data_IF_261213889080
#
_entry.id   IF_261213889080
#
_cell.length_a   1.000
_cell.length_b   1.000
_cell.length_c   1.000
_cell.angle_alpha   90.00
_cell.angle_beta   90.00
_cell.angle_gamma   90.00
#
_symmetry.space_group_name_H-M   'P 1'
#
loop_
_entity.id
_entity.type
_entity.pdbx_description
1 polymer ?
#
# COMPACT_ATOMS: atom_id res chain seq x y z
N UNK A 1 -4.45 -47.42 -25.40
CA UNK A 1 -5.78 -46.38 -25.91
C UNK A 1 -6.21 -46.00 -24.69
N UNK A 2 -6.64 -46.12 -23.25
CA UNK A 2 -7.43 -44.97 -22.26
C UNK A 2 -6.35 -44.24 -21.89
N UNK A 3 -4.90 -44.55 -21.48
CA UNK A 3 -4.22 -43.53 -21.20
C UNK A 3 -3.83 -41.99 -22.56
N UNK A 4 -4.05 -42.60 -23.54
CA UNK A 4 -3.89 -41.13 -24.57
C UNK A 4 -5.05 -40.34 -24.35
N UNK A 5 -6.34 -41.32 -24.18
CA UNK A 5 -7.86 -40.59 -24.09
C UNK A 5 -8.15 -39.53 -22.96
N UNK A 6 -7.20 -39.94 -21.60
CA UNK A 6 -7.47 -38.99 -20.66
C UNK A 6 -6.57 -37.75 -21.29
N UNK A 7 -4.94 -37.82 -21.56
CA UNK A 7 -4.20 -36.88 -21.60
C UNK A 7 -5.28 -35.62 -23.03
N UNK A 8 -5.58 -36.18 -23.62
CA UNK A 8 -6.54 -35.47 -24.46
C UNK A 8 -7.91 -34.67 -23.72
N UNK A 9 -8.48 -35.14 -22.70
CA UNK A 9 -9.50 -34.92 -21.46
C UNK A 9 -8.80 -33.48 -20.81
N UNK A 10 -7.64 -33.93 -20.60
CA UNK A 10 -7.32 -32.81 -19.68
C UNK A 10 -6.45 -31.49 -20.73
N UNK A 11 -6.04 -32.04 -21.88
CA UNK A 11 -5.65 -30.95 -22.85
C UNK A 11 -6.72 -30.01 -23.12
N UNK A 12 -8.19 -30.81 -23.31
CA UNK A 12 -9.49 -29.61 -23.21
C UNK A 12 -10.28 -29.21 -22.36
N UNK A 13 -10.11 -29.76 -21.42
CA UNK A 13 -9.83 -28.84 -20.16
C UNK A 13 -9.23 -27.41 -20.07
N UNK A 14 -7.90 -27.93 -20.04
CA UNK A 14 -7.16 -26.76 -19.87
C UNK A 14 -7.10 -25.49 -21.24
N UNK A 15 -7.54 -25.74 -21.97
CA UNK A 15 -7.72 -24.98 -23.14
C UNK A 15 -9.10 -24.13 -22.67
N UNK A 16 -9.87 -25.00 -22.21
CA UNK A 16 -11.34 -24.42 -22.26
C UNK A 16 -10.65 -22.94 -20.94
N UNK A 17 -9.92 -23.10 -19.86
CA UNK A 17 -10.06 -22.40 -18.61
C UNK A 17 -9.19 -21.24 -19.19
N UNK A 18 -8.04 -21.45 -19.74
CA UNK A 18 -6.87 -20.03 -21.02
C UNK A 18 -8.16 -19.47 -21.32
N UNK A 19 -9.17 -20.13 -22.50
CA UNK A 19 -10.20 -19.37 -23.04
C UNK A 19 -10.99 -18.55 -22.61
N UNK A 20 -11.72 -19.01 -21.52
CA UNK A 20 -12.33 -18.41 -19.85
C UNK A 20 -11.60 -17.30 -19.78
N UNK A 21 -10.09 -16.98 -19.59
CA UNK A 21 -9.54 -16.12 -19.02
C UNK A 21 -9.33 -15.09 -19.86
N UNK A 22 -9.28 -15.87 -21.16
CA UNK A 22 -9.29 -14.16 -22.06
C UNK A 22 -10.55 -13.72 -22.62
N UNK A 23 -11.78 -14.68 -22.63
CA UNK A 23 -12.97 -14.03 -22.90
C UNK A 23 -13.44 -12.82 -21.99
N UNK A 24 -13.09 -13.41 -20.70
CA UNK A 24 -13.45 -12.35 -19.48
C UNK A 24 -12.73 -11.08 -19.81
N UNK A 25 -11.54 -10.75 -20.40
CA UNK A 25 -10.72 -9.44 -19.92
C UNK A 25 -11.26 -8.47 -20.94
N UNK A 26 -11.99 -7.46 -19.99
CA UNK A 26 -12.93 -6.46 -20.68
C UNK A 26 -12.24 -5.53 -20.89
N UNK A 27 -11.95 -4.40 -22.00
CA UNK A 27 -11.33 -3.49 -22.31
C UNK A 27 -10.33 -2.86 -20.94
N UNK A 28 -10.95 -2.66 -20.25
CA UNK A 28 -10.66 -1.73 -19.14
C UNK A 28 -9.35 -2.71 -18.30
N UNK A 29 -9.96 -3.97 -18.65
CA UNK A 29 -8.64 -5.01 -17.39
C UNK A 29 -7.25 -4.76 -18.45
N UNK A 30 -7.79 -5.19 -19.99
CA UNK A 30 -6.28 -4.92 -21.20
C UNK A 30 -6.07 -3.84 -20.82
N UNK A 31 -6.24 -2.26 -20.78
CA UNK A 31 -5.76 -1.10 -20.47
C UNK A 31 -5.28 -0.73 -19.39
N UNK A 32 -5.42 -1.56 -18.47
CA UNK A 32 -5.13 -1.34 -17.01
C UNK A 32 -3.56 -2.44 -16.96
N UNK A 33 -3.27 -3.58 -17.41
CA UNK A 33 -2.49 -4.34 -18.20
C UNK A 33 -1.33 -3.77 -18.64
N UNK A 34 -1.82 -3.08 -19.83
CA UNK A 34 -1.01 -2.62 -20.75
C UNK A 34 -0.29 -1.05 -20.14
N UNK A 35 -0.80 -0.09 -19.62
CA UNK A 35 -0.26 0.69 -18.58
C UNK A 35 0.65 -0.11 -17.58
N UNK A 36 -0.35 -1.15 -16.64
CA UNK A 36 1.20 -1.60 -15.84
C UNK A 36 2.25 -2.28 -16.63
N UNK A 37 2.32 -2.59 -17.91
CA UNK A 37 3.49 -2.84 -18.12
C UNK A 37 4.55 -1.92 -18.72
N UNK A 38 3.70 -0.58 -19.12
CA UNK A 38 4.30 0.53 -19.35
C UNK A 38 5.57 0.83 -17.95
N UNK A 39 4.68 0.83 -16.98
CA UNK A 39 4.67 1.89 -15.58
C UNK A 39 6.58 0.59 -15.24
N UNK A 40 5.86 -0.65 -15.48
CA UNK A 40 7.37 -1.62 -14.81
C UNK A 40 8.34 -1.73 -15.88
N UNK A 41 8.06 -1.59 -17.83
CA UNK A 41 9.15 -0.98 -18.04
C UNK A 41 9.98 0.26 -18.15
N UNK A 42 9.44 1.01 -17.20
CA UNK A 42 10.01 2.47 -16.59
C UNK A 42 10.77 2.60 -15.61
N UNK A 43 10.32 1.55 -14.68
CA UNK A 43 11.26 1.45 -13.28
C UNK A 43 12.07 1.41 -13.35
N UNK A 44 13.34 0.47 -14.67
CA UNK A 44 14.28 0.40 -14.11
C UNK A 44 15.22 1.81 -14.40
N UNK A 45 14.45 2.85 -15.43
CA UNK A 45 15.08 4.20 -15.72
C UNK A 45 14.54 4.94 -14.93
N UNK A 46 13.80 4.82 -14.08
CA UNK A 46 13.45 6.07 -12.81
C UNK A 46 14.94 5.35 -11.63
N UNK A 47 14.97 4.25 -11.44
CA UNK A 47 15.77 3.77 -10.28
C UNK A 47 16.97 4.16 -10.71
N UNK A 48 17.98 4.43 -12.18
CA UNK A 48 18.49 4.09 -12.38
C UNK A 48 18.89 6.07 -12.16
N UNK A 49 17.77 6.77 -12.60
CA UNK A 49 17.87 8.22 -12.40
C UNK A 49 18.08 8.72 -10.91
N UNK A 50 17.27 7.61 -10.12
CA UNK A 50 17.22 8.14 -8.75
C UNK A 50 18.86 7.67 -7.71
N UNK A 51 18.96 6.60 -8.55
CA UNK A 51 20.76 6.16 -7.59
C UNK A 51 21.82 7.03 -8.78
N UNK A 52 21.56 7.71 -9.88
CA UNK A 52 22.90 8.82 -10.24
C UNK A 52 22.59 10.20 -9.68
N UNK A 53 21.27 10.64 -8.97
CA UNK A 53 20.78 11.61 -8.59
C UNK A 53 21.51 11.48 -6.82
N UNK A 54 21.21 10.55 -6.13
CA UNK A 54 21.58 10.07 -5.19
C UNK A 54 22.90 10.23 -4.74
N UNK A 55 23.94 9.33 -5.96
CA UNK A 55 25.47 9.13 -5.89
C UNK A 55 25.93 10.89 -6.20
N UNK A 56 25.15 11.49 -6.88
CA UNK A 56 25.75 13.14 -7.37
C UNK A 56 25.62 13.61 -6.16
N UNK A 57 24.46 13.40 -5.33
CA UNK A 57 24.31 14.70 -4.03
C UNK A 57 25.21 14.02 -2.84
N UNK A 58 25.31 12.58 -2.72
CA UNK A 58 26.03 12.01 -1.82
C UNK A 58 27.50 12.27 -1.89
N UNK A 59 27.74 13.15 -3.53
CA UNK A 59 29.41 13.61 -4.01
C UNK A 59 29.15 15.61 -2.88
N UNK A 60 28.22 15.99 -3.38
CA UNK A 60 28.19 17.30 -3.28
C UNK A 60 28.19 17.56 -1.71
N UNK A 61 27.58 17.00 -1.22
CA UNK A 61 27.23 17.05 0.58
C UNK A 61 28.04 15.83 1.55
N UNK A 62 29.00 14.98 1.63
CA UNK A 62 29.26 13.97 2.00
C UNK A 62 29.31 13.38 3.53
N UNK A 63 29.11 14.56 4.58
CA UNK A 63 28.50 15.20 5.56
C UNK A 63 27.13 14.44 5.57
N UNK A 64 26.33 14.32 4.78
CA UNK A 64 25.09 14.60 4.62
C UNK A 64 24.65 12.92 4.95
N UNK A 65 23.45 12.99 6.24
CA UNK A 65 23.07 11.15 6.26
C UNK A 65 21.69 10.95 5.10
N UNK A 66 22.16 10.20 4.35
CA UNK A 66 21.43 9.73 3.48
C UNK A 66 20.55 8.54 3.57
N UNK A 67 19.19 8.82 2.96
CA UNK A 67 18.49 7.64 2.99
C UNK A 67 18.74 5.78 2.70
N UNK A 68 18.97 5.12 2.96
CA UNK A 68 19.66 3.55 3.15
C UNK A 68 18.42 2.81 2.69
N UNK A 69 18.60 1.74 1.67
CA UNK A 69 17.31 0.85 1.40
C UNK A 69 17.41 -0.06 2.64
N UNK A 70 18.26 0.10 3.53
CA UNK A 70 17.93 -0.61 5.12
C UNK A 70 17.03 -0.37 5.97
N UNK A 71 16.38 1.56 5.63
CA UNK A 71 15.58 1.90 5.96
C UNK A 71 14.47 1.34 5.56
N UNK A 72 13.63 0.61 4.50
CA UNK A 72 13.43 -0.31 4.25
C UNK A 72 12.52 -1.37 4.82
N UNK A 73 13.40 -2.06 5.43
CA UNK A 73 13.20 -3.14 6.08
C UNK A 73 12.81 -2.62 7.13
N UNK A 74 11.97 -1.51 7.64
CA UNK A 74 11.18 -1.42 8.67
C UNK A 74 9.72 -1.50 7.88
N UNK A 75 9.02 -1.70 6.68
CA UNK A 75 8.30 -1.92 5.85
C UNK A 75 7.53 -3.42 6.61
N UNK A 76 8.68 -4.18 6.68
CA UNK A 76 8.38 -6.10 7.00
C UNK A 76 7.44 -5.82 8.57
N UNK A 77 8.40 -5.54 9.68
CA UNK A 77 7.55 -5.49 10.95
C UNK A 77 6.34 -4.01 10.70
N UNK A 78 6.39 -3.74 10.60
CA UNK A 78 5.21 -2.34 10.31
C UNK A 78 3.92 -3.23 9.27
N UNK A 79 3.94 -3.90 8.38
CA UNK A 79 3.06 -4.87 7.39
C UNK A 79 2.71 -5.55 8.66
N UNK A 80 3.32 -6.45 9.43
CA UNK A 80 3.18 -7.63 10.04
C UNK A 80 1.98 -7.03 11.35
N UNK A 81 2.67 -5.51 11.77
CA UNK A 81 1.38 -5.43 12.95
C UNK A 81 0.45 -4.65 12.12
N UNK A 82 0.65 -3.65 11.07
CA UNK A 82 -0.64 -3.45 10.34
C UNK A 82 -1.66 -4.93 10.19
N UNK A 83 -1.18 -5.84 9.88
CA UNK A 83 -1.89 -7.39 9.52
C UNK A 83 -2.47 -7.74 10.60
N UNK A 84 -1.89 -7.74 11.70
CA UNK A 84 -2.58 -8.12 13.31
C UNK A 84 -3.42 -7.24 13.81
N UNK A 85 -3.18 -6.23 13.43
CA UNK A 85 -4.42 -4.85 13.88
C UNK A 85 -5.43 -4.83 12.94
N UNK A 86 -5.24 -5.06 11.82
CA UNK A 86 -6.42 -5.66 11.31
C UNK A 86 -7.36 -7.25 10.97
N UNK A 87 -6.60 -8.09 11.23
CA UNK A 87 -7.49 -9.15 12.17
C UNK A 87 -7.86 -8.77 13.52
N UNK A 88 -7.28 -7.86 14.49
CA UNK A 88 -8.17 -7.44 15.78
C UNK A 88 -8.84 -6.48 15.68
N UNK A 89 -9.13 -5.46 15.01
CA UNK A 89 -10.12 -4.51 14.53
C UNK A 89 -11.41 -5.13 13.83
N UNK A 90 -10.89 -6.48 13.06
CA UNK A 90 -12.18 -6.99 12.70
C UNK A 90 -12.68 -7.65 13.32
N UNK A 91 -12.08 -8.60 14.23
CA UNK A 91 -12.85 -9.64 15.53
C UNK A 91 -13.96 -8.67 16.68
N UNK A 92 -13.27 -7.56 16.81
CA UNK A 92 -14.08 -6.20 17.53
C UNK A 92 -15.31 -5.59 16.60
N UNK A 93 -15.09 -5.32 15.49
CA UNK A 93 -16.29 -4.21 14.38
C UNK A 93 -16.63 -5.48 14.16
N UNK A 94 -16.51 -6.92 13.46
CA UNK A 94 -17.55 -7.53 12.90
C UNK A 94 -18.73 -7.63 13.85
N UNK A 95 -18.74 -8.24 15.12
CA UNK A 95 -20.07 -8.55 15.90
C UNK A 95 -20.93 -7.09 16.15
N UNK A 96 -19.97 -5.65 16.36
CA UNK A 96 -20.67 -4.76 16.61
C UNK A 96 -21.27 -4.39 15.15
N UNK A 97 -20.74 -4.39 13.93
CA UNK A 97 -21.73 -4.39 12.66
C UNK A 97 -23.03 -5.62 12.52
N UNK A 98 -22.69 -6.88 12.77
CA UNK A 98 -23.65 -7.87 12.73
C UNK A 98 -24.65 -7.11 12.85
N UNK A 99 -25.02 -7.49 14.62
CA UNK A 99 -25.76 -6.83 15.51
C UNK A 99 -26.68 -5.47 14.60
N UNK A 100 -26.12 -4.68 14.19
CA UNK A 100 -26.55 -3.56 13.39
C UNK A 100 -27.11 -3.21 11.92
N UNK A 101 -26.51 -4.63 11.47
CA UNK A 101 -27.04 -4.81 10.03
C UNK A 101 -27.96 -6.20 9.91
N UNK A 102 -27.74 -6.91 10.91
CA UNK A 102 -28.96 -8.01 10.33
C UNK A 102 -30.31 -7.96 10.86
N UNK A 103 -30.92 -6.63 11.07
CA UNK A 103 -32.14 -6.45 10.65
C UNK A 103 -32.31 -5.66 9.47
N UNK A 104 -31.41 -5.51 8.41
CA UNK A 104 -31.38 -5.17 6.84
C UNK A 104 -31.50 -5.99 5.75
N UNK A 105 -30.12 -7.19 6.37
CA UNK A 105 -29.47 -7.76 5.34
C UNK A 105 -29.55 -9.44 6.00
N UNK A 106 -29.79 -10.29 4.82
CA UNK A 106 -29.54 -11.50 4.99
C UNK A 106 -28.84 -12.33 3.96
N UNK A 107 -27.92 -12.93 4.70
CA UNK A 107 -27.21 -14.19 4.15
C UNK A 107 -25.91 -13.75 3.29
N UNK A 108 -25.33 -13.94 2.16
CA UNK A 108 -24.16 -13.64 1.83
C UNK A 108 -23.92 -11.71 1.48
N UNK A 109 -24.91 -11.17 1.49
CA UNK A 109 -25.10 -9.67 1.55
C UNK A 109 -24.75 -9.12 2.69
N UNK A 110 -25.13 -9.24 3.88
CA UNK A 110 -25.25 -9.39 4.86
C UNK A 110 -23.77 -9.09 5.42
N UNK A 111 -22.81 -10.23 5.12
CA UNK A 111 -21.57 -10.84 5.38
C UNK A 111 -20.43 -9.75 4.41
N UNK A 112 -21.10 -9.41 3.17
CA UNK A 112 -20.37 -8.55 2.23
C UNK A 112 -20.94 -6.71 3.05
N UNK A 113 -21.81 -6.59 3.10
CA UNK A 113 -21.87 -4.99 4.03
C UNK A 113 -20.98 -5.13 5.27
N UNK A 114 -21.01 -5.99 5.71
CA UNK A 114 -20.00 -6.11 7.54
C UNK A 114 -18.47 -6.24 6.88
N UNK A 115 -18.31 -6.78 5.68
CA UNK A 115 -16.96 -6.50 5.68
C UNK A 115 -16.62 -5.36 4.97
N UNK A 116 -17.21 -4.79 4.29
CA UNK A 116 -17.35 -3.15 3.42
C UNK A 116 -16.89 -2.17 4.95
N UNK A 117 -17.87 -2.35 6.00
CA UNK A 117 -18.08 -1.51 7.32
C UNK A 117 -16.76 -1.88 7.82
N UNK A 118 -16.18 -3.03 8.01
CA UNK A 118 -14.95 -3.47 8.85
C UNK A 118 -14.10 -2.83 8.05
N UNK A 119 -13.50 -2.97 6.87
CA UNK A 119 -12.70 -2.26 6.10
C UNK A 119 -12.54 -0.90 6.18
N UNK A 120 -13.91 0.23 6.00
CA UNK A 120 -13.84 1.40 6.32
C UNK A 120 -12.90 2.00 7.84
N UNK A 121 -13.83 0.88 8.78
CA UNK A 121 -13.44 1.75 9.86
C UNK A 121 -11.86 1.06 10.17
N UNK A 122 -10.79 0.30 9.70
CA UNK A 122 -9.87 -0.08 9.64
C UNK A 122 -9.35 1.31 8.82
N UNK A 123 -9.94 1.64 7.82
CA UNK A 123 -9.49 2.68 7.24
C UNK A 123 -9.29 4.10 8.21
N UNK A 124 -10.58 4.49 8.46
CA UNK A 124 -10.72 5.58 8.99
C UNK A 124 -9.66 5.58 10.19
N UNK A 125 -9.86 4.62 10.94
CA UNK A 125 -8.48 4.13 12.22
C UNK A 125 -6.78 4.53 11.89
N UNK A 126 -6.97 4.38 10.98
CA UNK A 126 -5.37 3.93 10.23
C UNK A 126 -4.91 5.41 9.96
N UNK A 127 -6.12 6.14 9.08
CA UNK A 127 -6.13 7.32 8.46
C UNK A 127 -5.97 8.42 9.62
N UNK A 128 -6.35 8.11 10.44
CA UNK A 128 -6.74 9.14 11.23
C UNK A 128 -5.80 8.83 12.39
N UNK A 129 -5.16 7.79 13.07
CA UNK A 129 -3.79 7.81 13.47
C UNK A 129 -2.49 8.77 12.94
N UNK A 130 -2.46 8.08 11.51
CA UNK A 130 -1.44 8.08 11.15
C UNK A 130 -1.39 9.94 10.48
N UNK A 131 -2.64 10.66 10.15
CA UNK A 131 -2.69 12.33 10.82
C UNK A 131 -2.39 12.75 11.70
N UNK A 132 -2.89 11.84 12.95
CA UNK A 132 -2.80 12.69 14.36
C UNK A 132 -1.10 12.54 14.46
N UNK A 133 -0.25 11.57 14.02
CA UNK A 133 1.21 11.38 13.92
C UNK A 133 1.70 12.30 12.92
N UNK A 134 1.39 12.26 12.33
CA UNK A 134 1.75 13.75 10.75
C UNK A 134 1.78 14.62 11.60
N UNK A 135 0.49 15.27 11.97
CA UNK A 135 0.16 16.78 12.39
C UNK A 135 0.97 16.85 13.82
N UNK A 136 0.62 15.98 15.11
CA UNK A 136 1.37 16.49 16.14
C UNK A 136 2.88 16.04 16.43
N UNK A 137 3.54 14.85 15.87
CA UNK A 137 5.14 14.38 15.85
C UNK A 137 5.98 14.95 14.57
N UNK A 138 5.24 14.70 13.54
CA UNK A 138 6.41 14.76 12.50
C UNK A 138 6.37 16.41 11.93
N UNK A 139 5.11 16.83 11.64
CA UNK A 139 5.45 18.91 11.30
C UNK A 139 5.82 19.35 12.37
N UNK A 140 6.23 18.44 13.90
CA UNK A 140 6.34 20.02 15.02
C UNK A 140 8.12 19.42 15.16
N UNK A 141 8.72 18.66 14.74
CA UNK A 141 9.81 17.98 14.26
C UNK A 141 10.61 18.57 13.25
N UNK A 142 9.83 19.04 12.16
CA UNK A 142 10.20 19.34 10.55
C UNK A 142 10.30 21.34 10.37
N UNK A 143 10.93 21.66 9.43
CA UNK A 143 10.79 23.09 9.22
C UNK A 143 9.89 23.42 8.17
N UNK A 144 9.57 22.07 8.24
CA UNK A 144 8.17 22.61 6.77
C UNK A 144 6.91 22.58 7.17
N UNK A 145 6.47 22.70 8.29
CA UNK A 145 5.18 23.22 8.47
C UNK A 145 5.26 24.76 9.28
N UNK A 146 4.20 25.63 8.59
CA UNK A 146 4.12 26.79 9.22
C UNK A 146 2.98 26.45 10.65
N UNK A 147 4.11 27.80 11.73
CA UNK A 147 3.46 27.91 13.10
C UNK A 147 1.80 27.72 13.09
N UNK A 148 0.86 28.34 11.67
CA UNK A 148 -0.56 27.96 11.78
C UNK A 148 -1.01 26.81 11.52
N UNK A 149 0.08 25.73 11.03
CA UNK A 149 -0.63 24.54 10.85
C UNK A 149 0.09 23.58 11.87
N UNK A 150 0.29 24.16 12.99
CA UNK A 150 0.85 23.53 13.95
C UNK A 150 2.36 22.85 13.76
N UNK A 151 3.24 23.05 12.75
CA UNK A 151 4.56 22.96 12.40
C UNK A 151 5.23 23.64 13.42
N UNK A 152 6.58 23.33 13.57
CA UNK A 152 7.53 23.82 14.24
C UNK A 152 8.51 24.67 13.16
N UNK A 153 8.58 25.16 12.06
CA UNK A 153 9.15 25.87 11.16
C UNK A 153 8.61 27.55 10.58
N UNK A 154 9.75 28.03 10.24
CA UNK A 154 9.28 28.92 9.13
C UNK A 154 9.50 28.97 7.84
N UNK A 155 8.32 28.74 7.44
CA UNK A 155 8.66 27.99 5.41
C UNK A 155 10.04 28.98 4.61
N UNK A 156 10.03 30.68 5.27
CA UNK A 156 11.63 30.64 4.67
C UNK A 156 12.46 30.15 4.94
N UNK A 157 13.23 29.15 6.28
CA UNK A 157 14.48 28.51 6.01
C UNK A 157 14.23 27.32 5.71
N UNK A 158 13.28 26.99 4.76
CA UNK A 158 13.24 25.63 4.41
C UNK A 158 14.33 25.69 3.31
N UNK A 159 14.22 27.03 2.30
CA UNK A 159 14.56 27.02 1.11
C UNK A 159 16.35 27.11 0.66
N UNK A 160 17.01 27.63 2.16
CA UNK A 160 18.16 27.69 2.50
C UNK A 160 19.23 26.18 2.40
N UNK A 161 18.55 25.48 3.08
CA UNK A 161 19.19 24.44 3.07
C UNK A 161 18.91 23.46 1.71
N UNK A 162 18.14 23.44 0.83
CA UNK A 162 17.42 22.45 -0.23
C UNK A 162 18.45 21.94 -0.81
N UNK A 163 18.56 21.24 -1.45
CA UNK A 163 17.82 19.64 -0.66
C UNK A 163 18.36 18.76 0.21
N UNK A 164 19.29 19.36 0.76
CA UNK A 164 20.14 18.68 1.86
C UNK A 164 19.46 18.89 3.47
N UNK A 165 18.26 18.89 3.68
CA UNK A 165 17.55 18.91 4.98
C UNK A 165 17.45 17.72 5.76
N UNK A 166 18.31 17.35 6.94
CA UNK A 166 18.28 16.33 6.83
C UNK A 166 16.71 15.62 7.83
N UNK A 167 16.59 14.27 7.34
CA UNK A 167 15.12 13.77 7.61
C UNK A 167 14.73 13.46 8.54
N UNK A 168 14.01 14.33 9.39
CA UNK A 168 13.74 13.92 11.15
C UNK A 168 13.39 11.84 11.20
N UNK A 169 13.95 11.21 12.13
CA UNK A 169 13.36 9.87 12.10
C UNK A 169 12.38 9.89 12.31
N UNK A 170 11.12 10.76 13.00
CA UNK A 170 9.93 10.39 13.13
C UNK A 170 9.07 10.56 11.46
N UNK A 171 9.96 11.41 10.68
CA UNK A 171 9.44 11.88 9.43
C UNK A 171 9.46 10.34 8.40
N UNK A 172 10.13 9.57 8.54
CA UNK A 172 10.71 8.91 8.03
C UNK A 172 9.85 7.33 8.17
N UNK A 173 10.12 7.20 9.37
CA UNK A 173 9.23 6.57 10.26
C UNK A 173 7.62 6.60 9.50
N UNK A 174 7.50 7.82 9.59
CA UNK A 174 5.76 8.03 9.05
C UNK A 174 5.53 7.46 7.53
N UNK A 175 6.83 7.24 6.78
CA UNK A 175 6.97 7.32 5.67
C UNK A 175 6.33 5.32 4.87
N UNK A 176 7.56 5.46 5.74
CA UNK A 176 7.48 3.66 6.04
C UNK A 176 6.06 3.57 6.38
N UNK A 177 5.74 3.62 7.46
CA UNK A 177 4.36 3.41 8.03
C UNK A 177 3.27 3.55 6.84
N UNK A 178 3.44 4.39 6.37
CA UNK A 178 2.42 4.72 5.36
C UNK A 178 2.69 3.65 4.01
N UNK A 179 4.17 3.64 3.90
CA UNK A 179 4.19 2.33 2.24
C UNK A 179 3.96 1.18 3.12
N UNK A 180 3.94 0.74 4.29
CA UNK A 180 3.50 -0.78 4.70
C UNK A 180 1.81 -0.84 4.73
N UNK A 181 1.68 0.21 4.69
CA UNK A 181 -0.28 0.02 4.59
C UNK A 181 -0.40 -0.24 3.13
N UNK A 182 0.28 -0.18 2.27
CA UNK A 182 0.25 -0.32 0.33
C UNK A 182 0.67 -1.38 0.54
N UNK A 183 2.65 -1.96 1.11
CA UNK A 183 2.62 -3.28 0.81
C UNK A 183 1.96 -4.31 1.25
N UNK A 184 1.17 -4.17 2.62
CA UNK A 184 0.60 -5.42 2.71
C UNK A 184 -0.59 -5.72 2.00
N UNK A 185 -1.69 -4.74 1.52
CA UNK A 185 -2.68 -4.27 0.73
C UNK A 185 -2.11 -4.95 -0.56
N UNK A 186 -0.98 -4.97 -0.83
CA UNK A 186 -0.47 -5.28 -2.35
C UNK A 186 0.18 -6.91 -1.99
N UNK A 187 0.51 -7.72 -0.61
CA UNK A 187 0.55 -8.39 -0.72
C UNK A 187 -0.63 -9.81 -0.52
N UNK A 188 -1.93 -8.91 -0.14
CA UNK A 188 -2.88 -9.86 0.55
C UNK A 188 -3.52 -9.68 -1.14
N UNK A 189 -3.74 -9.04 -2.08
CA UNK A 189 -4.47 -9.29 -3.44
C UNK A 189 -3.46 -10.08 -4.40
N UNK A 190 -1.77 -9.97 -4.40
CA UNK A 190 -1.17 -11.17 -4.68
C UNK A 190 -1.29 -12.47 -4.63
N UNK A 191 -2.05 -12.78 -3.38
CA UNK A 191 -1.84 -13.98 -2.84
C UNK A 191 -3.17 -14.19 -2.69
N UNK A 192 -4.10 -13.42 -2.40
CA UNK A 192 -5.67 -13.81 -1.58
C UNK A 192 -5.91 -14.09 -3.54
N UNK A 193 -7.05 -15.05 -3.66
CA UNK A 193 -8.15 -14.28 -4.90
C UNK A 193 -8.98 -13.57 -4.54
N UNK A 194 -9.65 -12.21 -5.71
CA UNK A 194 -10.29 -11.24 -5.68
C UNK A 194 -11.37 -12.09 -5.13
N UNK A 195 -11.48 -11.65 -3.83
CA UNK A 195 -13.21 -11.98 -3.12
C UNK A 195 -13.53 -10.42 -4.05
N UNK A 196 -14.27 -10.65 -5.15
CA UNK A 196 -15.57 -10.16 -5.31
C UNK A 196 -16.64 -9.90 -4.96
N UNK A 197 -16.12 -8.98 -3.87
CA UNK A 197 -17.17 -7.97 -2.89
C UNK A 197 -17.95 -7.29 -3.64
#
# INVERSE_FOLDING_TARGET
RVKIYIKMKEKEKEKSHIQKIIEVSTPSQVFCLALTLIILGYIPKLIHSCQSYTRFRRLEKPEYTHESLKDFWMVIPCSIVLRSLKIFLNMYTRDFFKRKLEHKYSGDELNRKINKCVKGAFKVTFFSFTFLFGLFKVLRMTNFGPTMMLGGGELLYTLGDWPFIPMPPALKFYYMLSLSYYVEDGIVHLFMPPNYD
#
